data_IF_786934333097
#
_entry.id   IF_786934333097
#
_cell.length_a   1.000
_cell.length_b   1.000
_cell.length_c   1.000
_cell.angle_alpha   90.00
_cell.angle_beta   90.00
_cell.angle_gamma   90.00
#
_symmetry.space_group_name_H-M   'P 1'
#
loop_
_entity.id
_entity.type
_entity.pdbx_description
1 polymer ?
#
# COMPACT_ATOMS: atom_id res chain seq x y z
N UNK A 1 -5.34 9.31 26.67
CA UNK A 1 -5.50 10.26 25.75
C UNK A 1 -6.83 10.76 24.85
N UNK A 2 -7.54 11.41 25.67
CA UNK A 2 -9.31 11.28 24.79
C UNK A 2 -8.38 12.00 23.37
N UNK A 3 -8.78 11.21 21.99
CA UNK A 3 -8.97 11.13 20.93
C UNK A 3 -9.94 12.15 20.29
N UNK A 4 -9.47 13.81 20.19
CA UNK A 4 -9.82 14.93 19.60
C UNK A 4 -10.95 14.96 18.40
N UNK A 5 -11.52 15.19 17.71
CA UNK A 5 -12.49 14.86 17.35
C UNK A 5 -11.73 15.45 15.79
N UNK A 6 -10.79 16.55 15.54
CA UNK A 6 -9.49 16.85 15.12
C UNK A 6 -8.47 15.86 14.43
N UNK A 7 -8.15 15.31 15.60
CA UNK A 7 -7.03 14.09 15.37
C UNK A 7 -7.73 12.85 14.23
N UNK A 8 -8.66 12.54 14.83
CA UNK A 8 -10.00 11.44 13.92
C UNK A 8 -10.05 11.53 12.52
N UNK A 9 -10.36 12.98 11.80
CA UNK A 9 -10.22 13.76 11.22
C UNK A 9 -9.24 13.52 10.19
N UNK A 10 -7.82 14.30 10.81
CA UNK A 10 -6.62 14.58 10.58
C UNK A 10 -6.20 12.70 9.59
N UNK A 11 -6.57 11.52 10.76
CA UNK A 11 -6.06 10.30 10.28
C UNK A 11 -6.93 9.73 9.50
N UNK A 12 -7.76 9.92 9.67
CA UNK A 12 -8.97 9.59 8.45
C UNK A 12 -8.64 9.79 6.99
N UNK A 13 -8.15 11.31 6.93
CA UNK A 13 -7.34 11.71 5.82
C UNK A 13 -6.03 11.37 5.47
N UNK A 14 -5.31 11.17 6.34
CA UNK A 14 -4.13 9.84 6.34
C UNK A 14 -4.33 8.65 5.53
N UNK A 15 -5.07 7.91 5.73
CA UNK A 15 -5.23 6.54 5.52
C UNK A 15 -5.96 6.69 3.84
N UNK A 16 -6.76 7.75 3.66
CA UNK A 16 -7.25 7.88 2.11
C UNK A 16 -6.59 8.37 1.13
N UNK A 17 -5.07 9.06 1.89
CA UNK A 17 -4.12 9.37 1.11
C UNK A 17 -3.02 8.21 0.31
N UNK A 18 -3.00 7.06 1.47
CA UNK A 18 -2.39 5.80 1.22
C UNK A 18 -3.34 5.38 0.18
N UNK A 19 -4.80 5.36 -0.46
CA UNK A 19 -5.18 4.50 -1.71
C UNK A 19 -5.41 5.31 -2.52
N UNK A 20 -5.19 3.98 -3.52
CA UNK A 20 -5.18 4.70 -4.73
C UNK A 20 -6.07 6.03 -5.29
N UNK A 21 -5.36 7.22 -5.90
CA UNK A 21 -5.87 8.23 -6.28
C UNK A 21 -7.43 7.90 -7.50
N UNK A 22 -8.43 8.62 -6.52
CA UNK A 22 -9.60 8.19 -7.16
C UNK A 22 -9.94 9.74 -8.56
N UNK A 23 -10.39 9.61 -9.62
CA UNK A 23 -10.79 11.34 -9.72
C UNK A 23 -12.05 11.60 -9.20
N UNK A 24 -12.09 12.88 -9.10
CA UNK A 24 -12.89 13.55 -8.02
C UNK A 24 -14.25 13.02 -8.66
N UNK A 25 -14.97 13.28 -9.85
CA UNK A 25 -15.34 13.19 -10.52
C UNK A 25 -16.71 11.92 -10.32
N UNK A 26 -15.93 10.88 -10.19
CA UNK A 26 -16.36 9.70 -10.26
C UNK A 26 -17.28 9.18 -9.14
N UNK A 27 -18.75 9.16 -9.76
CA UNK A 27 -19.76 8.89 -8.74
C UNK A 27 -19.84 7.49 -9.44
N UNK A 28 -19.87 6.27 -8.54
CA UNK A 28 -20.18 6.24 -7.17
C UNK A 28 -18.75 6.49 -6.20
N UNK A 29 -19.24 6.58 -4.99
CA UNK A 29 -17.88 6.25 -4.21
C UNK A 29 -17.74 5.27 -3.72
N UNK A 30 -16.27 4.29 -3.83
CA UNK A 30 -16.02 3.07 -4.17
C UNK A 30 -16.90 2.41 -2.33
N UNK A 31 -17.08 1.35 -2.56
CA UNK A 31 -17.83 0.35 -1.24
C UNK A 31 -16.60 0.27 0.01
N UNK A 32 -15.50 0.48 -0.52
CA UNK A 32 -14.58 0.65 0.46
C UNK A 32 -14.50 1.47 1.19
N UNK A 33 -14.53 2.85 0.86
CA UNK A 33 -14.60 4.33 1.45
C UNK A 33 -15.61 5.01 1.39
N UNK A 34 -17.13 4.00 1.44
CA UNK A 34 -18.15 4.26 2.19
C UNK A 34 -17.73 3.25 3.52
N UNK A 35 -17.44 2.58 3.61
CA UNK A 35 -17.11 1.68 4.65
C UNK A 35 -15.89 1.87 5.68
N UNK A 36 -15.15 2.46 4.82
CA UNK A 36 -14.48 3.33 5.73
C UNK A 36 -15.04 4.17 6.54
N UNK A 37 -15.75 5.28 5.45
CA UNK A 37 -16.05 6.35 6.03
C UNK A 37 -17.09 6.05 7.52
N UNK A 38 -18.10 4.43 7.22
CA UNK A 38 -18.87 4.10 8.46
C UNK A 38 -18.26 3.91 9.88
N UNK A 39 -17.26 3.27 9.33
CA UNK A 39 -16.25 2.92 10.94
C UNK A 39 -15.93 4.10 11.40
N UNK A 40 -15.40 4.92 10.79
CA UNK A 40 -15.54 6.32 11.55
C UNK A 40 -16.46 7.75 11.68
N UNK A 41 -17.63 7.25 11.22
CA UNK A 41 -18.60 7.86 11.34
C UNK A 41 -19.77 7.37 12.43
N UNK A 42 -19.31 6.23 12.40
CA UNK A 42 -20.12 5.33 14.09
C UNK A 42 -20.26 6.17 14.98
N UNK A 43 -20.75 6.63 15.74
CA UNK A 43 -20.50 6.59 17.14
C UNK A 43 -20.94 5.90 18.12
N UNK A 44 -19.85 5.04 18.57
CA UNK A 44 -20.16 3.75 19.65
C UNK A 44 -20.11 4.47 21.20
N UNK A 45 -20.63 3.96 21.31
CA UNK A 45 -21.61 4.26 22.66
C UNK A 45 -20.75 4.19 23.57
N UNK A 46 -18.78 3.20 23.78
CA UNK A 46 -18.68 2.92 24.31
C UNK A 46 -17.17 3.30 23.91
N UNK A 47 -16.66 4.43 24.88
CA UNK A 47 -15.36 5.05 24.68
C UNK A 47 -14.27 4.31 24.54
N UNK A 48 -14.39 2.80 25.32
CA UNK A 48 -13.02 1.87 25.05
C UNK A 48 -13.07 1.17 23.82
N UNK A 49 -13.89 1.20 22.84
CA UNK A 49 -14.18 0.61 21.71
C UNK A 49 -13.78 1.59 20.73
N UNK A 50 -14.05 3.31 20.87
CA UNK A 50 -13.63 4.16 20.17
C UNK A 50 -12.02 4.76 20.21
N UNK A 51 -11.71 4.73 21.30
CA UNK A 51 -10.04 3.95 21.15
C UNK A 51 -9.36 3.17 20.82
N UNK A 52 -9.94 2.14 20.90
CA UNK A 52 -9.10 0.88 20.26
C UNK A 52 -9.37 1.21 18.83
N UNK A 53 -10.47 1.52 18.08
CA UNK A 53 -10.47 1.56 17.01
C UNK A 53 -9.90 2.95 16.02
N UNK A 54 -9.26 4.05 16.78
CA UNK A 54 -8.44 4.65 16.76
C UNK A 54 -7.47 4.39 16.94
N UNK A 55 -6.80 3.61 17.71
CA UNK A 55 -5.38 2.79 17.40
C UNK A 55 -5.35 1.84 16.30
N UNK A 56 -6.42 1.12 16.43
CA UNK A 56 -6.19 0.44 15.20
C UNK A 56 -5.51 0.66 13.73
N UNK A 57 -6.58 2.06 13.90
CA UNK A 57 -6.66 2.98 12.51
C UNK A 57 -5.11 3.52 12.46
N UNK A 58 -4.42 3.94 13.39
CA UNK A 58 -3.24 4.38 13.16
C UNK A 58 -2.22 3.48 12.86
N UNK A 59 -2.25 2.22 13.33
CA UNK A 59 -1.83 1.16 12.89
C UNK A 59 -1.52 0.68 11.56
N UNK A 60 -2.70 0.95 11.00
CA UNK A 60 -2.91 0.48 9.69
C UNK A 60 -2.22 1.36 9.01
N UNK A 61 -2.45 3.27 9.50
CA UNK A 61 -1.71 3.99 8.22
C UNK A 61 0.17 3.56 8.76
N UNK A 62 0.23 3.30 9.58
CA UNK A 62 1.61 3.08 10.06
C UNK A 62 2.33 2.04 9.05
N UNK A 63 1.60 0.87 9.27
CA UNK A 63 1.86 -0.38 8.28
C UNK A 63 1.89 -0.19 6.30
N UNK A 64 0.79 0.93 6.43
CA UNK A 64 0.66 1.00 4.49
C UNK A 64 1.91 1.90 4.32
N UNK A 65 2.43 2.45 5.23
CA UNK A 65 3.25 3.34 4.65
C UNK A 65 5.27 3.05 4.85
N UNK A 66 4.95 1.99 5.37
CA UNK A 66 5.78 0.64 5.88
C UNK A 66 5.75 -0.03 4.68
N UNK A 67 4.75 -0.73 4.24
CA UNK A 67 4.40 -1.49 2.71
C UNK A 67 5.22 -0.65 1.46
N UNK A 68 5.15 0.55 1.18
CA UNK A 68 5.23 1.48 0.36
C UNK A 68 6.72 1.55 0.02
N UNK A 69 7.40 1.80 1.49
CA UNK A 69 8.72 2.18 1.82
C UNK A 69 9.28 0.88 1.13
N UNK A 70 8.70 -0.63 1.89
CA UNK A 70 9.37 -1.43 1.78
C UNK A 70 9.45 -2.23 -0.04
N UNK A 71 8.31 -1.74 -0.77
CA UNK A 71 8.12 -2.04 -2.29
C UNK A 71 9.45 -1.09 -2.96
N UNK A 72 9.56 0.54 -2.92
CA UNK A 72 10.89 0.93 -3.16
C UNK A 72 11.96 0.29 -2.88
N UNK A 73 12.56 -0.04 -1.56
CA UNK A 73 13.76 -0.42 -1.33
C UNK A 73 13.94 -2.08 -2.31
N UNK A 74 12.70 -2.49 -2.07
CA UNK A 74 12.46 -4.07 -3.07
C UNK A 74 13.23 -3.83 -4.49
N UNK A 75 12.21 -2.59 -4.92
CA UNK A 75 12.65 -1.90 -6.76
C UNK A 75 14.55 -1.64 -6.68
N UNK A 76 14.76 -0.97 -5.65
CA UNK A 76 16.18 -0.07 -5.39
C UNK A 76 17.33 -1.02 -5.31
N UNK A 77 17.22 -2.12 -4.43
CA UNK A 77 18.08 -3.06 -4.04
C UNK A 77 17.97 -4.34 -4.64
N UNK A 78 17.10 -4.63 -5.57
CA UNK A 78 16.50 -6.29 -6.31
C UNK A 78 15.82 -5.79 -7.84
N UNK A 79 16.35 -4.98 -7.86
CA UNK A 79 15.74 -4.72 -9.79
C UNK A 79 15.55 -6.36 -10.48
N UNK A 80 16.42 -7.07 -10.36
CA UNK A 80 16.35 -8.57 -10.89
C UNK A 80 14.88 -9.57 -10.45
N UNK A 81 14.14 -8.99 -9.21
CA UNK A 81 13.95 -9.94 -8.51
C UNK A 81 12.68 -10.56 -9.57
N UNK A 82 12.08 -9.65 -10.68
CA UNK A 82 10.80 -9.71 -11.49
C UNK A 82 11.55 -10.73 -13.17
N UNK A 83 12.71 -11.04 -13.29
CA UNK A 83 13.67 -11.11 -14.04
C UNK A 83 13.64 -13.24 -14.23
N UNK A 84 13.65 -13.59 -15.07
CA UNK A 84 13.58 -14.92 -15.50
C UNK A 84 14.99 -15.30 -15.25
N UNK A 85 15.44 -16.31 -14.69
CA UNK A 85 16.58 -17.21 -15.09
C UNK A 85 17.01 -17.22 -16.37
N UNK A 86 16.16 -17.37 -17.14
CA UNK A 86 16.77 -17.56 -18.49
C UNK A 86 17.12 -16.15 -19.58
N UNK A 87 16.35 -15.19 -19.01
CA UNK A 87 16.74 -13.65 -19.11
C UNK A 87 17.97 -13.23 -18.68
N UNK A 88 17.60 -13.60 -17.48
CA UNK A 88 19.10 -13.64 -16.56
C UNK A 88 20.47 -13.91 -17.36
N UNK A 89 20.22 -14.97 -17.47
CA UNK A 89 21.31 -16.08 -18.14
C UNK A 89 22.27 -15.29 -19.54
N UNK A 90 20.76 -14.88 -20.19
CA UNK A 90 21.13 -14.03 -21.45
C UNK A 90 21.52 -12.83 -21.89
N UNK A 91 20.82 -11.84 -20.81
CA UNK A 91 21.65 -10.62 -20.29
C UNK A 91 23.40 -10.67 -19.77
N UNK A 92 23.69 -11.47 -18.99
CA UNK A 92 24.95 -11.96 -18.39
C UNK A 92 25.59 -12.46 -19.15
N UNK A 93 25.34 -13.76 -20.62
CA UNK A 93 25.77 -14.06 -21.80
C UNK A 93 26.10 -12.30 -22.99
N UNK A 94 25.14 -11.91 -22.88
CA UNK A 94 25.54 -10.46 -23.63
C UNK A 94 26.60 -9.34 -23.37
N UNK A 95 26.95 -9.42 -21.84
CA UNK A 95 27.91 -8.22 -21.17
C UNK A 95 29.15 -9.31 -21.76
N UNK A 96 29.19 -10.30 -22.41
CA UNK A 96 30.75 -11.04 -22.74
C UNK A 96 31.11 -11.20 -24.13
N UNK A 97 29.55 -10.31 -24.66
CA UNK A 97 29.67 -10.61 -26.19
C UNK A 97 29.42 -12.21 -26.64
N UNK A 98 28.39 -13.09 -26.14
CA UNK A 98 28.33 -14.18 -26.17
C UNK A 98 26.68 -14.07 -26.21
N UNK A 99 26.15 -14.68 -27.30
CA UNK A 99 24.97 -15.16 -27.82
C UNK A 99 24.25 -16.60 -26.93
N UNK A 100 23.29 -16.43 -26.13
CA UNK A 100 23.04 -18.06 -25.58
C UNK A 100 22.16 -18.66 -26.97
N UNK A 101 22.83 -20.08 -27.20
CA UNK A 101 22.06 -20.81 -28.06
C UNK A 101 20.92 -21.31 -27.90
N UNK A 102 19.70 -21.63 -29.03
CA UNK A 102 18.44 -21.56 -28.18
C UNK A 102 18.34 -23.11 -28.33
N UNK A 103 17.54 -23.06 -26.73
CA UNK A 103 17.66 -25.18 -25.96
C UNK A 103 16.67 -25.71 -27.11
N UNK A 104 17.37 -26.57 -27.71
CA UNK A 104 16.85 -27.68 -27.95
C UNK A 104 15.69 -28.54 -27.55
N UNK A 105 14.39 -28.67 -27.98
CA UNK A 105 13.49 -29.00 -27.45
C UNK A 105 13.33 -30.76 -28.03
#
# INVERSE_FOLDING_TARGET
MASSPASIRSLYRSLLRELPPRPILASPRSPLHSRLRDSFSSNSKTATSQDARTYAAAQAVAYLRAQRMYATLLERYNPGMGMDEEERVRLTARRVGMDLPVEYK
#
